data_IF_329318596594
#
_entry.id   IF_329318596594
#
_cell.length_a   1.000
_cell.length_b   1.000
_cell.length_c   1.000
_cell.angle_alpha   90.00
_cell.angle_beta   90.00
_cell.angle_gamma   90.00
#
_symmetry.space_group_name_H-M   'P 1'
#
loop_
_entity.id
_entity.type
_entity.pdbx_description
1 polymer ?
#
# COMPACT_ATOMS: atom_id res chain seq x y z
N UNK A 1 9.49 -71.62 25.83
CA UNK A 1 9.17 -70.39 26.15
C UNK A 1 9.48 -68.96 26.31
N UNK A 2 10.19 -68.16 25.94
CA UNK A 2 10.21 -66.97 26.20
C UNK A 2 9.70 -65.44 25.39
N UNK A 3 9.02 -65.23 25.77
CA UNK A 3 8.31 -64.23 25.90
C UNK A 3 8.81 -62.78 26.46
N UNK A 4 8.90 -61.78 25.56
CA UNK A 4 8.89 -60.27 26.23
C UNK A 4 10.05 -59.24 25.57
N UNK A 5 8.69 -59.13 24.50
CA UNK A 5 8.99 -57.72 23.62
C UNK A 5 8.51 -56.58 24.22
N UNK A 6 9.64 -55.80 25.07
CA UNK A 6 8.93 -54.29 24.90
C UNK A 6 9.31 -53.59 23.56
N UNK A 7 7.89 -52.94 24.09
CA UNK A 7 7.62 -52.01 22.84
C UNK A 7 7.61 -51.03 23.78
N UNK A 8 8.58 -49.89 23.87
CA UNK A 8 8.83 -48.73 24.16
C UNK A 8 8.35 -47.03 23.03
N UNK A 9 7.18 -47.25 23.60
CA UNK A 9 6.25 -45.82 23.08
C UNK A 9 7.08 -44.55 23.65
N UNK A 10 7.51 -43.96 22.64
CA UNK A 10 8.28 -42.92 22.76
C UNK A 10 7.20 -41.92 22.41
N UNK A 11 6.60 -41.10 23.39
CA UNK A 11 5.83 -40.40 23.18
C UNK A 11 6.78 -38.72 23.11
N UNK A 12 6.63 -38.59 21.60
CA UNK A 12 7.29 -37.31 21.28
C UNK A 12 6.17 -35.96 21.64
N UNK A 13 6.47 -35.61 22.72
CA UNK A 13 5.31 -34.20 23.51
C UNK A 13 6.53 -33.15 21.98
N UNK A 14 5.88 -32.80 21.11
CA UNK A 14 6.02 -31.78 20.58
C UNK A 14 5.09 -30.80 20.97
N UNK A 15 6.18 -30.01 21.53
CA UNK A 15 5.82 -28.66 22.22
C UNK A 15 4.84 -28.18 21.04
N UNK A 16 3.71 -27.74 21.55
CA UNK A 16 3.13 -26.78 20.43
C UNK A 16 3.33 -25.49 20.45
N UNK A 17 4.19 -25.35 19.48
CA UNK A 17 4.68 -23.35 19.46
C UNK A 17 3.27 -23.08 19.11
N UNK A 18 3.38 -22.22 20.21
CA UNK A 18 1.80 -21.14 19.77
C UNK A 18 2.60 -20.16 18.90
N UNK A 19 1.65 -20.32 18.12
CA UNK A 19 1.60 -18.98 16.74
C UNK A 19 0.86 -17.95 17.52
N UNK A 20 1.58 -16.73 18.14
CA UNK A 20 1.10 -15.78 18.70
C UNK A 20 0.82 -15.49 17.60
N UNK A 21 -0.32 -15.59 16.88
CA UNK A 21 -1.46 -14.86 16.07
C UNK A 21 -1.47 -13.59 16.76
N UNK A 22 -0.77 -12.60 16.38
CA UNK A 22 -0.79 -10.76 16.30
C UNK A 22 -2.46 -10.97 16.30
N UNK A 23 -3.30 -10.86 16.74
CA UNK A 23 -4.76 -10.36 16.97
C UNK A 23 -4.48 -8.69 16.43
N UNK A 24 -4.36 -8.68 15.14
CA UNK A 24 -4.64 -7.90 14.11
C UNK A 24 -6.66 -7.78 14.95
N UNK A 25 -6.46 -6.49 15.26
CA UNK A 25 -7.96 -6.09 15.61
C UNK A 25 -8.22 -5.69 14.86
N UNK A 26 -9.41 -5.90 13.88
CA UNK A 26 -9.90 -5.90 12.97
C UNK A 26 -10.71 -4.58 13.66
N UNK A 27 -10.08 -3.65 13.84
CA UNK A 27 -10.40 -2.00 14.01
C UNK A 27 -11.74 -1.77 13.12
N UNK A 28 -12.68 -2.09 12.77
CA UNK A 28 -13.80 -1.72 11.72
C UNK A 28 -13.55 -0.55 11.03
N UNK A 29 -12.10 -0.40 10.45
CA UNK A 29 -11.98 0.59 9.70
C UNK A 29 -12.76 1.15 8.34
N UNK A 30 -13.60 2.16 8.51
CA UNK A 30 -14.38 2.66 7.74
C UNK A 30 -13.74 3.58 6.63
N UNK A 31 -13.01 2.37 5.56
CA UNK A 31 -12.30 3.31 4.22
C UNK A 31 -13.77 3.67 3.22
N UNK A 32 -15.17 4.78 3.70
CA UNK A 32 -15.48 5.18 2.96
C UNK A 32 -16.06 6.34 3.48
N UNK A 33 -14.96 6.96 4.79
CA UNK A 33 -15.23 7.96 5.09
C UNK A 33 -14.08 8.70 5.21
N UNK A 34 -13.72 10.06 5.33
CA UNK A 34 -12.67 10.87 4.93
C UNK A 34 -11.71 10.20 6.36
N UNK A 35 -10.08 10.35 6.21
CA UNK A 35 -9.39 10.71 5.21
C UNK A 35 -9.54 9.72 4.30
N UNK A 36 -9.27 10.54 2.37
CA UNK A 36 -9.29 9.22 1.66
C UNK A 36 -7.98 9.28 1.18
N UNK A 37 -7.03 8.67 1.98
CA UNK A 37 -5.44 8.51 1.55
C UNK A 37 -5.54 8.10 -0.07
N UNK A 38 -6.13 6.78 -0.03
CA UNK A 38 -5.99 6.03 -1.65
C UNK A 38 -7.15 5.81 -2.34
N UNK A 39 -7.10 6.01 -3.16
CA UNK A 39 -8.49 5.51 -4.06
C UNK A 39 -9.30 5.12 -4.27
N UNK A 40 -10.80 5.01 -4.51
CA UNK A 40 -11.63 3.39 -4.18
C UNK A 40 -11.24 2.78 -5.16
N UNK A 41 -11.58 1.52 -5.59
CA UNK A 41 -11.51 0.72 -6.88
C UNK A 41 -12.28 1.13 -8.08
N UNK A 42 -13.38 1.75 -7.48
CA UNK A 42 -14.40 2.67 -9.11
C UNK A 42 -13.89 3.76 -9.02
N UNK A 43 -13.30 4.21 -8.10
CA UNK A 43 -12.49 6.34 -8.66
C UNK A 43 -11.30 5.35 -9.61
N UNK A 44 -10.39 4.60 -8.92
CA UNK A 44 -9.40 3.92 -9.78
C UNK A 44 -9.56 3.39 -11.30
N UNK A 45 -10.95 2.72 -11.21
CA UNK A 45 -11.16 2.00 -12.22
C UNK A 45 -11.29 3.14 -13.62
N UNK A 46 -12.09 4.14 -13.05
CA UNK A 46 -12.98 5.06 -14.05
C UNK A 46 -11.45 6.16 -14.48
N UNK A 47 -9.91 6.04 -13.92
CA UNK A 47 -8.77 6.94 -14.64
C UNK A 47 -8.51 6.64 -15.54
N UNK A 48 -8.02 7.06 -16.58
CA UNK A 48 -7.46 6.85 -17.94
C UNK A 48 -6.09 6.23 -17.78
N UNK A 49 -5.88 5.64 -18.98
CA UNK A 49 -4.64 4.59 -19.07
C UNK A 49 -3.27 5.00 -18.39
N UNK A 50 -3.33 6.65 -18.60
CA UNK A 50 -2.12 7.86 -18.60
C UNK A 50 -1.97 7.85 -16.93
N UNK A 51 -3.24 8.16 -16.44
CA UNK A 51 -3.40 8.60 -14.90
C UNK A 51 -3.22 7.46 -14.27
N UNK A 52 -3.94 6.14 -14.61
CA UNK A 52 -3.40 5.28 -14.14
C UNK A 52 -1.83 4.68 -13.82
N UNK A 53 -1.39 4.85 -14.75
CA UNK A 53 0.33 4.46 -14.94
C UNK A 53 1.43 5.43 -14.15
N UNK A 54 0.94 6.75 -13.94
CA UNK A 54 1.34 8.11 -13.02
C UNK A 54 0.84 7.68 -12.28
N UNK A 55 -0.47 7.43 -11.55
CA UNK A 55 -0.83 7.14 -9.88
C UNK A 55 -0.29 5.90 -9.22
N UNK A 56 0.20 4.60 -10.18
CA UNK A 56 0.37 3.50 -9.43
C UNK A 56 2.36 3.63 -9.63
N UNK A 57 2.65 4.61 -10.74
CA UNK A 57 4.35 5.05 -10.13
C UNK A 57 4.24 5.58 -8.84
N UNK A 58 3.70 6.27 -9.08
CA UNK A 58 3.88 7.52 -8.04
C UNK A 58 3.32 6.81 -6.28
N UNK A 59 2.37 5.91 -6.21
CA UNK A 59 2.01 5.31 -5.12
C UNK A 59 3.03 3.85 -4.46
N UNK A 60 3.52 3.39 -4.99
CA UNK A 60 4.75 2.56 -5.08
C UNK A 60 5.46 3.25 -4.64
N UNK A 61 6.39 4.62 -4.93
CA UNK A 61 7.43 4.97 -4.08
C UNK A 61 6.95 5.40 -2.79
N UNK A 62 5.84 6.09 -2.40
CA UNK A 62 5.14 6.64 -1.37
C UNK A 62 4.89 5.43 -0.22
N UNK A 63 4.52 4.42 -0.97
CA UNK A 63 4.83 2.91 -0.06
C UNK A 63 5.64 2.43 0.34
N UNK A 64 7.09 2.53 -0.23
CA UNK A 64 8.43 2.60 0.44
C UNK A 64 8.51 2.93 1.85
N UNK A 65 7.95 4.08 1.94
CA UNK A 65 8.76 5.68 3.10
C UNK A 65 7.40 4.56 4.25
N UNK A 66 5.94 3.56 3.85
CA UNK A 66 5.32 3.11 4.88
C UNK A 66 5.34 2.29 5.95
N UNK A 67 5.93 1.54 7.05
CA UNK A 67 5.37 0.51 7.44
C UNK A 67 4.40 -0.23 6.95
N UNK A 68 4.64 -1.27 6.67
CA UNK A 68 3.89 -2.98 6.31
C UNK A 68 3.52 -2.99 5.01
N UNK A 69 4.27 -1.76 4.27
CA UNK A 69 3.80 -1.90 2.20
C UNK A 69 5.07 -1.42 1.62
N UNK A 70 6.10 -1.33 2.40
CA UNK A 70 7.72 -0.90 1.61
C UNK A 70 7.88 -2.27 0.47
N UNK A 71 7.27 -3.47 1.16
CA UNK A 71 7.98 -4.60 -0.04
C UNK A 71 6.57 -4.70 -1.05
N UNK A 72 5.91 -4.05 -1.01
CA UNK A 72 5.08 -4.07 -2.08
C UNK A 72 5.45 -3.29 -3.77
N UNK A 73 5.78 -3.71 -4.82
CA UNK A 73 6.05 -3.86 -5.71
C UNK A 73 5.46 -2.88 -6.87
N UNK A 74 5.44 -2.24 -7.74
CA UNK A 74 4.73 -1.60 -9.07
C UNK A 74 4.06 -3.44 -9.88
N UNK A 75 5.00 -4.40 -9.63
CA UNK A 75 4.23 -5.75 -10.05
C UNK A 75 3.04 -5.66 -9.30
N UNK A 76 3.05 -6.18 -7.87
CA UNK A 76 1.74 -6.62 -7.04
C UNK A 76 0.68 -5.44 -6.67
N UNK A 77 1.01 -3.97 -7.30
CA UNK A 77 0.44 -3.09 -7.25
C UNK A 77 -0.74 -3.27 -8.23
N UNK A 78 -0.21 -3.09 -9.67
CA UNK A 78 -0.29 -3.71 -10.72
C UNK A 78 -1.40 -4.99 -10.91
N UNK A 79 -0.99 -5.88 -10.15
CA UNK A 79 -1.77 -6.84 -10.01
C UNK A 79 -3.63 -7.17 -9.11
N UNK A 80 -3.35 -5.91 -7.91
CA UNK A 80 -4.12 -5.83 -7.14
C UNK A 80 -4.96 -4.72 -7.75
N UNK A 81 -4.33 -3.65 -8.58
CA UNK A 81 -5.17 -3.16 -9.64
C UNK A 81 -6.17 -3.77 -9.87
N UNK A 82 -6.57 -5.10 -10.66
CA UNK A 82 -7.17 -5.65 -11.46
C UNK A 82 -8.74 -6.52 -10.90
N UNK A 83 -8.54 -5.93 -9.48
CA UNK A 83 -9.25 -6.82 -8.57
C UNK A 83 -9.61 -6.10 -7.25
N UNK A 84 -11.26 -6.30 -7.27
CA UNK A 84 -11.79 -5.18 -6.00
C UNK A 84 -10.85 -5.93 -4.65
N UNK A 85 -11.26 -6.81 -4.26
CA UNK A 85 -10.76 -6.96 -3.52
C UNK A 85 -9.49 -7.48 -2.75
N UNK A 86 -8.05 -7.57 -3.81
CA UNK A 86 -6.97 -6.96 -3.75
C UNK A 86 -6.43 -5.76 -3.50
N UNK A 87 -6.85 -4.60 -4.17
CA UNK A 87 -6.93 -3.19 -4.07
C UNK A 87 -7.26 -3.13 -2.31
N UNK A 88 -8.37 -3.60 -2.29
CA UNK A 88 -8.98 -2.96 -0.95
C UNK A 88 -8.55 -3.50 0.39
N UNK A 89 -7.46 -4.69 0.08
CA UNK A 89 -6.50 -5.19 0.56
C UNK A 89 -5.79 -4.28 0.93
N UNK A 90 -4.78 -4.01 0.05
CA UNK A 90 -3.68 -2.60 0.12
C UNK A 90 -3.96 -1.11 0.54
N UNK A 91 -5.71 -0.98 0.15
CA UNK A 91 -6.25 0.11 1.03
C UNK A 91 -5.88 0.39 2.41
N UNK A 92 -6.74 -0.99 2.56
CA UNK A 92 -6.61 -1.36 4.55
C UNK A 92 -5.09 -1.64 4.95
N UNK A 93 -3.98 -1.56 4.02
CA UNK A 93 -2.94 -1.76 4.97
C UNK A 93 -2.70 -0.52 5.13
N UNK A 94 -2.87 0.42 4.09
CA UNK A 94 -2.52 1.95 4.07
C UNK A 94 -2.98 2.80 5.33
N UNK A 95 -4.34 2.56 5.64
CA UNK A 95 -5.20 2.68 6.53
C UNK A 95 -4.80 2.56 7.74
N UNK A 96 -4.39 1.61 7.90
CA UNK A 96 -3.51 1.19 8.92
C UNK A 96 -2.33 1.24 9.46
N UNK A 97 -1.23 1.26 9.00
CA UNK A 97 0.16 2.60 8.77
C UNK A 97 -0.54 4.19 8.76
N UNK A 98 -1.38 4.58 8.00
CA UNK A 98 -1.55 6.09 8.74
C UNK A 98 -2.37 6.15 9.85
N UNK A 99 -2.59 5.50 10.57
CA UNK A 99 -3.02 5.60 12.17
C UNK A 99 -2.03 6.16 12.99
N UNK A 100 -0.57 5.97 12.41
CA UNK A 100 0.57 6.30 12.77
C UNK A 100 0.92 7.64 12.47
N UNK A 101 0.96 8.37 13.69
CA UNK A 101 1.37 9.93 13.42
C UNK A 101 2.67 10.32 12.88
N UNK A 102 3.64 9.71 13.05
CA UNK A 102 4.86 9.51 12.71
C UNK A 102 4.47 9.30 10.84
N UNK A 103 4.11 8.85 10.27
CA UNK A 103 3.83 8.64 9.20
C UNK A 103 2.60 9.30 8.22
N UNK A 104 1.94 10.62 9.02
CA UNK A 104 1.32 11.62 8.51
C UNK A 104 1.56 12.41 7.74
N UNK A 105 2.51 12.75 7.23
CA UNK A 105 2.84 13.43 6.08
C UNK A 105 3.33 12.57 4.94
N UNK A 106 3.80 11.23 5.18
CA UNK A 106 3.28 10.17 3.67
C UNK A 106 2.44 10.22 3.72
N UNK A 107 1.02 10.20 4.18
CA UNK A 107 -0.02 9.77 4.21
C UNK A 107 -0.79 10.86 3.28
N UNK A 108 -0.14 11.86 3.66
CA UNK A 108 -0.91 13.09 3.00
C UNK A 108 0.17 13.44 1.71
N UNK A 109 1.13 13.19 1.26
CA UNK A 109 2.10 12.58 0.14
C UNK A 109 0.80 11.87 -1.09
N UNK A 110 0.32 10.79 -0.19
CA UNK A 110 -0.45 9.80 -0.95
C UNK A 110 -1.27 10.28 -1.53
N UNK A 111 -2.46 10.84 -0.31
CA UNK A 111 -3.66 11.60 -0.79
C UNK A 111 -3.53 12.50 -1.88
N UNK A 112 -1.90 13.88 -1.79
CA UNK A 112 -1.88 14.56 -3.16
C UNK A 112 -1.84 13.97 -4.31
N UNK A 113 -0.81 12.79 -4.14
CA UNK A 113 -0.96 11.56 -5.54
C UNK A 113 -1.97 11.42 -5.83
N UNK A 114 -3.17 11.10 -5.45
CA UNK A 114 -4.36 10.77 -5.31
C UNK A 114 -5.21 11.49 -6.38
N UNK A 115 -4.82 13.02 -5.64
CA UNK A 115 -6.02 14.37 -6.43
C UNK A 115 -5.07 14.47 -7.66
N UNK A 116 -3.53 14.56 -7.79
CA UNK A 116 -2.76 15.10 -8.98
C UNK A 116 -3.26 13.72 -9.98
N UNK A 117 -3.29 12.55 -9.68
CA UNK A 117 -3.63 11.22 -10.74
C UNK A 117 -5.36 11.70 -11.31
N UNK A 118 -6.10 12.39 -10.37
CA UNK A 118 -7.43 13.00 -11.12
C UNK A 118 -7.22 14.10 -11.64
N UNK A 119 -6.52 14.79 -11.57
CA UNK A 119 -6.46 16.32 -11.78
C UNK A 119 -5.34 16.29 -13.73
N UNK A 120 -4.85 15.01 -13.68
CA UNK A 120 -4.06 14.91 -15.05
C UNK A 120 -5.16 14.71 -16.53
N UNK A 121 -6.44 14.61 -16.08
CA UNK A 121 -7.29 14.06 -17.24
C UNK A 121 -8.53 15.60 -16.79
N UNK A 122 -8.10 16.38 -15.82
CA UNK A 122 -9.16 17.35 -15.49
C UNK A 122 -8.96 18.51 -16.72
N UNK A 123 -9.84 19.34 -17.52
CA UNK A 123 -9.52 20.01 -18.23
C UNK A 123 -9.35 21.25 -17.94
N UNK A 124 -9.50 21.80 -16.26
CA UNK A 124 -9.23 22.71 -15.28
C UNK A 124 -7.60 22.45 -14.48
N UNK A 125 -7.14 21.50 -14.76
CA UNK A 125 -5.57 21.39 -13.65
C UNK A 125 -4.91 22.52 -14.10
N UNK A 126 -4.24 23.40 -13.72
CA UNK A 126 -3.60 24.69 -13.54
C UNK A 126 -2.11 23.53 -13.94
N UNK A 127 -1.38 23.32 -15.12
CA UNK A 127 -0.24 23.22 -15.71
C UNK A 127 0.47 23.63 -14.32
N UNK A 128 1.47 23.01 -13.17
CA UNK A 128 1.98 23.41 -12.43
C UNK A 128 2.80 22.57 -13.03
N UNK A 129 3.95 23.24 -13.04
CA UNK A 129 5.41 23.58 -12.95
C UNK A 129 5.80 22.28 -12.83
N UNK A 130 5.66 21.28 -12.86
CA UNK A 130 6.65 19.73 -12.75
C UNK A 130 7.75 20.11 -13.79
N UNK A 131 8.24 20.31 -14.50
CA UNK A 131 9.05 20.93 -15.84
C UNK A 131 9.99 22.00 -15.46
N UNK A 132 10.35 23.11 -14.69
CA UNK A 132 11.67 23.62 -14.51
C UNK A 132 12.30 24.30 -13.49
N UNK A 133 13.19 22.58 -13.60
CA UNK A 133 14.46 22.85 -12.70
C UNK A 133 15.56 22.88 -13.92
N UNK A 134 15.58 23.59 -14.73
CA UNK A 134 16.33 23.49 -15.69
C UNK A 134 16.86 25.13 -15.40
N UNK A 135 18.03 25.07 -14.27
CA UNK A 135 18.41 26.22 -13.80
C UNK A 135 19.64 26.55 -15.09
N UNK A 136 19.06 28.16 -15.98
CA UNK A 136 19.58 28.48 -16.88
C UNK A 136 21.14 29.12 -16.28
N UNK A 137 22.20 28.71 -16.42
CA UNK A 137 23.25 30.07 -16.69
C UNK A 137 24.16 30.82 -15.33
N UNK A 138 25.30 31.19 -15.32
CA UNK A 138 25.20 32.86 -14.97
C UNK A 138 25.80 32.89 -16.56
N UNK A 139 25.27 34.63 -16.68
CA UNK A 139 25.88 35.71 -17.86
C UNK A 139 26.61 36.05 -17.74
N UNK A 140 27.75 37.02 -18.82
CA UNK A 140 28.64 38.10 -18.13
C UNK A 140 29.46 37.67 -18.06
N UNK A 141 30.88 38.46 -18.91
CA UNK A 141 31.07 39.54 -20.10
C UNK A 141 31.49 39.27 -20.94
#
# INVERSE_FOLDING_TARGET
>A
MRKSVFILIVIASVMSLGIAEAKEKDADIDMSAAPFWMSSFEEFRDLREEQKKFYLEKLVQEFKKLSGLEKVTLHELKEAADWTPSWNTLRRKLYVACQDKEMEKTCEEIADVRIAALEMGSPRAPVSDLDTKKENGPAEK
#
